data_IF_385903200109
#
_entry.id   IF_385903200109
#
_cell.length_a   1.000
_cell.length_b   1.000
_cell.length_c   1.000
_cell.angle_alpha   90.00
_cell.angle_beta   90.00
_cell.angle_gamma   90.00
#
_symmetry.space_group_name_H-M   'P 1'
#
loop_
_entity.id
_entity.type
_entity.pdbx_description
1 polymer ?
#
# COMPACT_ATOMS: atom_id res chain seq x y z
N UNK A 1 -7.99 -10.93 -15.68
CA UNK A 1 -7.14 -9.10 -15.20
C UNK A 1 -6.82 -9.05 -16.94
N UNK A 2 -7.67 -8.12 -17.42
CA UNK A 2 -7.75 -7.94 -19.13
C UNK A 2 -6.46 -7.29 -19.69
N UNK A 3 -5.26 -8.20 -19.78
CA UNK A 3 -3.97 -7.37 -20.35
C UNK A 3 -4.00 -6.48 -21.26
N UNK A 4 -3.87 -5.54 -21.10
CA UNK A 4 -3.92 -4.22 -22.30
C UNK A 4 -3.00 -3.54 -22.68
N UNK A 5 -1.64 -4.36 -22.48
CA UNK A 5 -0.94 -4.23 -23.26
C UNK A 5 -0.89 -5.23 -24.81
N UNK A 6 -1.40 -6.42 -24.00
CA UNK A 6 -1.49 -7.70 -25.86
C UNK A 6 -2.62 -6.77 -26.45
N UNK A 7 -3.52 -6.53 -26.13
CA UNK A 7 -4.52 -5.44 -26.77
C UNK A 7 -4.30 -4.24 -27.35
N UNK A 8 -3.28 -3.35 -27.06
CA UNK A 8 -2.66 -2.54 -27.71
C UNK A 8 -1.48 -2.95 -29.16
N UNK A 9 -1.01 -4.42 -28.58
CA UNK A 9 -0.44 -4.56 -29.64
C UNK A 9 -1.04 -5.35 -30.39
N UNK A 10 -2.08 -5.64 -30.17
CA UNK A 10 -3.30 -6.39 -31.47
C UNK A 10 -3.69 -5.21 -32.05
N UNK A 11 -4.34 -4.20 -31.70
CA UNK A 11 -4.49 -2.71 -32.13
C UNK A 11 -3.29 -2.22 -32.93
N UNK A 12 -2.05 -2.27 -32.91
CA UNK A 12 -1.21 -1.82 -33.73
C UNK A 12 -0.94 -2.79 -35.09
N UNK A 13 -0.82 -4.25 -34.99
CA UNK A 13 -0.75 -4.93 -36.02
C UNK A 13 -1.99 -5.33 -36.89
N UNK A 14 -3.28 -4.29 -36.33
CA UNK A 14 -4.17 -4.16 -37.44
C UNK A 14 -3.75 -2.70 -38.12
N UNK A 15 -3.52 -1.83 -37.49
CA UNK A 15 -3.20 -0.62 -37.66
C UNK A 15 -2.15 -0.35 -38.74
N UNK A 16 -1.09 -1.50 -39.19
CA UNK A 16 -0.16 -2.00 -40.13
C UNK A 16 -0.54 -2.40 -41.00
N UNK A 17 -1.60 -3.66 -40.98
CA UNK A 17 -2.68 -4.07 -41.82
C UNK A 17 -3.63 -3.25 -42.94
N UNK A 18 -3.72 -2.07 -41.77
CA UNK A 18 -4.33 -1.03 -42.55
C UNK A 18 -3.71 -0.15 -43.50
N UNK A 19 -2.65 0.38 -42.59
CA UNK A 19 -1.90 1.02 -43.61
C UNK A 19 -1.04 0.15 -45.50
N UNK A 20 -1.22 -1.14 -44.79
CA UNK A 20 -0.64 -1.63 -46.46
C UNK A 20 -1.95 -1.67 -47.55
N UNK A 21 -3.23 -1.78 -47.04
CA UNK A 21 -4.55 -1.96 -47.81
C UNK A 21 -4.35 -0.17 -48.43
N UNK A 22 -4.12 0.91 -47.13
CA UNK A 22 -4.14 2.16 -47.61
C UNK A 22 -3.58 2.25 -49.36
N UNK A 23 -2.28 2.09 -49.18
CA UNK A 23 -1.10 1.82 -49.81
C UNK A 23 -2.19 1.81 -51.46
N UNK A 24 -2.48 0.53 -51.56
CA UNK A 24 -3.62 -0.05 -52.59
C UNK A 24 -4.30 0.88 -53.11
N UNK A 25 -5.29 1.61 -51.83
CA UNK A 25 -6.28 2.85 -52.20
C UNK A 25 -5.78 4.18 -53.02
N UNK A 26 -4.36 4.68 -52.59
CA UNK A 26 -3.84 5.82 -52.99
C UNK A 26 -4.35 6.91 -51.96
N UNK A 27 -5.21 7.12 -51.53
CA UNK A 27 -5.85 8.00 -51.29
C UNK A 27 -5.29 8.46 -49.32
N UNK A 28 -4.38 9.95 -50.03
CA UNK A 28 -3.54 10.46 -48.51
C UNK A 28 -4.09 10.63 -47.52
N UNK A 29 -5.22 11.02 -47.61
CA UNK A 29 -6.18 11.19 -46.00
C UNK A 29 -6.53 10.19 -45.27
N UNK A 30 -6.82 8.93 -45.62
CA UNK A 30 -6.53 7.64 -45.08
C UNK A 30 -5.17 7.18 -44.36
N UNK A 31 -4.31 7.32 -45.71
CA UNK A 31 -2.72 7.48 -45.11
C UNK A 31 -2.43 7.89 -43.49
N UNK A 32 -2.99 9.46 -43.56
CA UNK A 32 -2.66 10.69 -42.26
C UNK A 32 -3.14 10.12 -41.48
N UNK A 33 -4.61 9.53 -41.38
CA UNK A 33 -5.23 8.84 -40.52
C UNK A 33 -4.90 7.85 -39.46
N UNK A 34 -4.18 6.54 -40.80
CA UNK A 34 -3.57 5.80 -40.16
C UNK A 34 -2.23 6.01 -39.27
N UNK A 35 -1.65 7.22 -40.29
CA UNK A 35 -0.41 7.56 -39.54
C UNK A 35 -0.53 7.68 -37.95
N UNK A 36 -1.25 8.88 -37.46
CA UNK A 36 -2.20 9.71 -36.64
C UNK A 36 -2.50 7.96 -35.63
N UNK A 37 -3.11 7.22 -36.13
CA UNK A 37 -4.10 6.38 -35.16
C UNK A 37 -2.46 5.30 -35.15
N UNK A 38 -1.93 5.33 -35.53
CA UNK A 38 0.11 4.29 -34.98
C UNK A 38 0.57 4.80 -34.21
N UNK A 39 0.82 6.12 -33.93
CA UNK A 39 1.50 7.19 -33.08
C UNK A 39 0.50 7.22 -32.12
N UNK A 40 -0.77 7.31 -31.60
CA UNK A 40 -1.51 6.98 -30.60
C UNK A 40 -1.67 6.00 -30.23
N UNK A 41 -1.29 4.76 -30.59
CA UNK A 41 -1.15 3.50 -30.17
C UNK A 41 -0.15 3.56 -29.40
N UNK A 42 1.38 3.79 -30.32
CA UNK A 42 2.66 4.00 -29.46
C UNK A 42 2.46 4.66 -28.45
N UNK A 43 1.79 5.58 -28.28
CA UNK A 43 2.04 6.47 -27.19
C UNK A 43 1.44 6.03 -25.79
N UNK A 44 -0.17 4.91 -26.23
CA UNK A 44 -0.86 4.33 -25.25
C UNK A 44 0.01 3.22 -24.87
N UNK A 45 0.70 2.61 -25.89
CA UNK A 45 1.55 1.76 -25.31
C UNK A 45 2.78 2.16 -24.49
N UNK A 46 3.16 2.98 -24.72
CA UNK A 46 4.12 3.40 -23.56
C UNK A 46 3.37 3.93 -22.05
N UNK A 47 1.90 4.25 -21.92
CA UNK A 47 1.84 4.95 -20.78
C UNK A 47 1.00 3.53 -20.57
N UNK A 48 0.48 2.79 -20.94
CA UNK A 48 0.08 1.33 -20.40
C UNK A 48 1.26 0.71 -19.65
N UNK A 49 2.61 0.62 -20.74
CA UNK A 49 3.87 0.36 -19.33
C UNK A 49 3.95 0.45 -18.45
N UNK A 50 4.43 1.92 -18.37
CA UNK A 50 4.30 3.31 -16.92
C UNK A 50 3.66 2.57 -16.21
N UNK A 51 2.41 2.58 -16.29
CA UNK A 51 1.12 2.50 -15.74
C UNK A 51 1.19 0.24 -14.81
N UNK A 52 1.50 0.03 -15.87
CA UNK A 52 2.23 -1.73 -15.08
C UNK A 52 3.09 -1.20 -14.39
N UNK A 53 4.17 -0.22 -14.18
CA UNK A 53 5.52 -0.23 -13.62
C UNK A 53 5.01 -0.01 -12.60
N UNK A 54 4.34 1.45 -12.42
CA UNK A 54 4.14 1.92 -11.10
C UNK A 54 2.84 0.86 -10.19
N UNK A 55 1.90 0.28 -10.62
CA UNK A 55 1.31 -0.62 -10.08
C UNK A 55 2.04 -1.90 -9.57
N UNK A 56 3.32 -2.21 -10.13
CA UNK A 56 3.87 -2.92 -9.60
C UNK A 56 4.58 -2.88 -8.23
N UNK A 57 5.05 -1.44 -8.14
CA UNK A 57 5.70 -1.07 -6.88
C UNK A 57 4.90 -0.66 -6.03
N UNK A 58 3.51 -0.16 -6.30
CA UNK A 58 2.59 0.24 -5.32
C UNK A 58 2.19 -1.42 -5.09
N UNK A 59 2.26 -2.74 -5.26
CA UNK A 59 1.96 -3.70 -4.66
C UNK A 59 2.89 -4.23 -4.11
N UNK A 60 3.83 -3.94 -4.68
CA UNK A 60 5.35 -4.20 -3.77
C UNK A 60 5.06 -3.58 -2.41
N UNK A 61 5.06 -2.30 -2.33
CA UNK A 61 4.87 -1.65 -1.04
C UNK A 61 3.79 -1.95 -0.13
N UNK A 62 3.01 -2.37 -0.57
CA UNK A 62 0.95 -2.91 -0.10
C UNK A 62 1.79 -3.69 0.52
N UNK A 63 2.46 -4.90 -0.15
CA UNK A 63 3.11 -6.26 0.69
C UNK A 63 3.56 -6.03 1.88
N UNK A 64 4.78 -5.19 1.78
CA UNK A 64 6.11 -4.82 2.80
C UNK A 64 4.75 -3.78 4.02
N UNK A 65 4.11 -2.96 3.30
CA UNK A 65 3.08 -2.45 4.53
C UNK A 65 2.33 -3.85 5.27
N UNK A 66 1.90 -4.72 4.62
CA UNK A 66 0.81 -5.30 5.23
C UNK A 66 1.89 -6.30 6.09
N UNK A 67 3.16 -7.01 5.42
CA UNK A 67 3.84 -7.71 6.18
C UNK A 67 3.86 -6.70 7.63
N UNK A 68 4.66 -5.75 7.76
CA UNK A 68 4.90 -4.90 8.83
C UNK A 68 3.22 -4.54 9.66
N UNK A 69 2.12 -4.36 9.01
CA UNK A 69 0.68 -4.72 9.52
C UNK A 69 0.76 -5.72 11.21
N UNK A 70 1.10 -7.18 9.98
CA UNK A 70 0.68 -8.32 11.04
C UNK A 70 1.85 -8.68 11.35
N UNK A 71 3.24 -8.37 11.07
CA UNK A 71 4.13 -7.98 12.53
C UNK A 71 4.01 -7.50 14.11
N UNK A 72 3.38 -6.15 13.49
CA UNK A 72 2.38 -5.86 14.45
C UNK A 72 1.30 -6.24 15.38
N UNK A 73 0.27 -6.96 14.92
CA UNK A 73 -0.59 -7.23 15.12
C UNK A 73 -0.68 -8.54 15.78
N UNK A 74 0.45 -9.28 15.96
CA UNK A 74 0.47 -10.78 16.51
C UNK A 74 0.22 -11.30 17.74
N UNK A 75 -0.07 -10.51 18.91
CA UNK A 75 0.33 -10.92 20.07
C UNK A 75 -1.06 -10.65 21.03
N UNK A 76 -2.53 -10.98 20.90
CA UNK A 76 -3.17 -10.33 21.93
C UNK A 76 -2.90 -10.29 22.95
N UNK A 77 -2.47 -8.86 23.65
CA UNK A 77 -2.01 -8.60 25.54
C UNK A 77 -3.29 -9.35 26.72
N UNK A 78 -2.45 -9.43 27.40
CA UNK A 78 -3.26 -9.92 28.32
C UNK A 78 -3.44 -8.96 29.70
N UNK A 79 -4.09 -8.68 30.27
CA UNK A 79 -4.77 -7.29 30.88
C UNK A 79 -4.27 -8.11 32.42
N UNK A 80 -3.36 -7.27 32.80
CA UNK A 80 -2.99 -7.35 34.13
C UNK A 80 -2.92 -6.10 35.41
N UNK A 81 -3.97 -6.08 36.27
CA UNK A 81 -4.31 -4.60 37.23
C UNK A 81 -5.17 -3.61 36.25
N UNK A 82 -3.88 -3.15 35.74
CA UNK A 82 -4.14 -1.67 34.82
C UNK A 82 -3.15 -1.40 33.80
N UNK A 83 -2.40 -2.51 33.27
CA UNK A 83 -1.50 -2.23 32.39
C UNK A 83 -1.76 -3.47 31.11
N UNK A 84 -1.15 -3.78 29.93
CA UNK A 84 -1.02 -5.15 29.14
C UNK A 84 0.59 -5.38 29.35
N UNK A 85 0.21 -7.00 29.32
CA UNK A 85 1.24 -7.51 29.06
C UNK A 85 1.12 -8.50 27.87
N UNK A 86 2.40 -8.86 27.36
CA UNK A 86 2.53 -9.46 25.73
C UNK A 86 3.15 -10.83 26.25
N UNK A 87 2.60 -11.75 25.75
CA UNK A 87 3.42 -13.06 25.66
C UNK A 87 4.72 -13.30 25.16
N UNK A 88 5.74 -13.19 25.81
CA UNK A 88 7.02 -13.16 25.60
C UNK A 88 7.64 -11.56 25.62
N UNK A 89 7.04 -10.92 26.10
CA UNK A 89 7.95 -9.26 26.80
C UNK A 89 7.44 -9.38 28.07
N UNK A 90 9.15 -8.82 28.91
CA UNK A 90 8.98 -8.78 30.09
C UNK A 90 8.68 -6.88 30.85
N UNK A 91 7.85 -6.32 29.20
CA UNK A 91 7.27 -4.89 29.64
C UNK A 91 5.56 -4.63 29.90
N UNK A 92 5.55 -3.70 30.73
CA UNK A 92 4.32 -2.96 30.76
C UNK A 92 3.93 -2.07 29.96
N UNK A 93 2.84 -2.40 29.63
CA UNK A 93 2.34 -1.62 28.17
C UNK A 93 0.90 -0.87 28.54
N UNK A 94 0.38 0.30 27.51
CA UNK A 94 -0.18 1.49 27.96
C UNK A 94 -1.54 0.30 27.23
N UNK A 95 -2.78 0.15 27.92
CA UNK A 95 -4.42 -0.13 27.57
C UNK A 95 -4.73 0.81 26.95
N UNK A 96 -4.76 2.19 27.15
CA UNK A 96 -5.03 3.15 26.21
C UNK A 96 -4.50 3.71 24.70
N UNK A 97 -3.14 2.77 24.98
CA UNK A 97 -2.60 3.48 23.64
C UNK A 97 -2.54 2.32 22.54
N UNK A 98 -3.16 1.35 23.59
CA UNK A 98 -3.57 -0.33 22.82
C UNK A 98 -4.63 -0.20 21.72
N UNK A 99 -5.67 -0.05 22.80
CA UNK A 99 -7.31 -0.16 22.63
C UNK A 99 -7.16 1.10 21.02
N UNK A 100 -6.90 2.45 21.59
CA UNK A 100 -7.10 3.40 20.46
C UNK A 100 -6.36 3.00 19.17
N UNK A 101 -4.90 2.47 19.08
CA UNK A 101 -4.13 2.65 18.00
C UNK A 101 -3.77 1.57 17.79
N UNK A 102 -3.86 0.46 18.51
CA UNK A 102 -2.56 -0.80 18.47
C UNK A 102 -1.28 -0.57 18.74
N UNK A 103 -1.07 0.59 19.55
CA UNK A 103 0.18 0.82 19.93
C UNK A 103 0.57 0.25 21.07
N UNK A 104 2.07 -0.46 20.92
CA UNK A 104 2.84 -1.37 22.11
C UNK A 104 3.41 -0.28 22.57
N UNK A 105 2.93 0.56 23.84
CA UNK A 105 3.61 1.92 24.47
C UNK A 105 3.89 1.06 25.47
N UNK A 106 5.58 1.69 25.99
CA UNK A 106 6.01 0.92 27.63
C UNK A 106 5.61 2.11 28.43
N UNK A 107 5.15 1.43 29.29
CA UNK A 107 5.01 2.54 30.44
C UNK A 107 5.96 2.98 31.80
N UNK A 108 6.03 4.00 31.68
CA UNK A 108 6.85 4.20 33.10
C UNK A 108 6.35 4.22 34.34
N UNK A 109 6.84 3.41 35.44
CA UNK A 109 6.74 2.85 36.70
C UNK A 109 7.09 4.31 37.63
N UNK A 110 5.71 4.53 38.41
CA UNK A 110 5.67 5.87 39.16
C UNK A 110 6.23 5.58 40.21
N UNK A 111 5.92 4.42 41.10
CA UNK A 111 6.83 4.04 42.41
C UNK A 111 6.68 4.71 43.58
N UNK A 112 6.92 4.79 44.48
CA UNK A 112 6.51 5.57 45.72
C UNK A 112 5.37 6.25 46.17
N UNK A 113 5.32 7.22 46.51
CA UNK A 113 4.06 7.72 47.23
C UNK A 113 2.89 7.86 45.86
N UNK A 114 3.23 7.76 44.52
CA UNK A 114 2.18 7.78 43.56
C UNK A 114 1.24 6.15 43.65
N UNK A 115 2.45 5.66 43.83
CA UNK A 115 1.60 3.87 44.34
C UNK A 115 0.48 3.86 45.03
N UNK A 116 0.77 4.20 46.28
CA UNK A 116 0.20 4.92 47.60
C UNK A 116 -0.99 4.98 47.48
N UNK A 117 -1.18 5.83 46.16
CA UNK A 117 -2.56 6.65 46.03
C UNK A 117 -3.09 5.92 44.15
N UNK A 118 -2.91 4.84 44.02
CA UNK A 118 -2.90 3.66 43.39
C UNK A 118 -2.82 4.21 41.90
N UNK A 119 -1.58 5.24 41.47
CA UNK A 119 -0.97 5.49 40.07
C UNK A 119 0.15 4.66 40.06
N UNK A 120 0.06 3.59 39.44
CA UNK A 120 1.08 2.79 39.79
C UNK A 120 1.80 3.14 38.23
N UNK A 121 1.75 3.27 37.04
CA UNK A 121 2.44 3.63 35.82
C UNK A 121 1.46 4.82 35.30
N UNK A 122 2.47 5.43 34.23
CA UNK A 122 1.93 6.43 33.79
C UNK A 122 2.84 6.03 32.06
N UNK A 123 1.79 6.49 31.25
CA UNK A 123 2.17 6.55 29.81
C UNK A 123 2.55 7.66 29.60
N UNK A 124 4.06 7.89 28.38
CA UNK A 124 4.80 8.92 28.32
C UNK A 124 4.32 9.57 26.89
N UNK A 125 3.30 8.68 26.18
CA UNK A 125 2.27 9.16 24.78
C UNK A 125 0.98 10.07 25.06
N UNK A 126 0.65 9.07 25.62
CA UNK A 126 -0.75 9.85 26.14
C UNK A 126 -1.61 10.28 27.51
N UNK A 127 -0.41 9.97 27.91
CA UNK A 127 -0.03 10.47 29.82
C UNK A 127 -1.16 10.36 30.38
N UNK A 128 -1.91 9.10 29.94
CA UNK A 128 -3.03 8.43 30.98
C UNK A 128 -1.98 7.80 32.65
N UNK A 129 -2.63 7.67 33.26
CA UNK A 129 -2.67 7.29 34.57
C UNK A 129 -2.86 5.97 34.58
N UNK A 130 -2.49 4.68 35.24
CA UNK A 130 -2.80 3.12 35.57
C UNK A 130 -2.19 3.00 36.40
#
# INVERSE_FOLDING_TARGET
>A
MVEVLPAIQAAMQAAQKLRELAKKVGDADIRMAIADLSENLADAKLQAADLKGQLAELMDENRELRETLEARSTAAPKYEGSVYVFDGDDGKYCTACWDAHQNKVRVTDMGGRFADMGINYRCPVCKATM
#
